data_IF_506720014876
#
_entry.id   IF_506720014876
#
_cell.length_a   1.000
_cell.length_b   1.000
_cell.length_c   1.000
_cell.angle_alpha   90.00
_cell.angle_beta   90.00
_cell.angle_gamma   90.00
#
_symmetry.space_group_name_H-M   'P 1'
#
loop_
_entity.id
_entity.type
_entity.pdbx_description
1 polymer ?
#
# COMPACT_ATOMS: atom_id res chain seq x y z
N UNK A 1 -2.10 22.01 -15.77
CA UNK A 1 -3.58 21.60 -15.86
C UNK A 1 -3.73 20.57 -15.10
N UNK A 2 -5.18 20.64 -14.50
CA UNK A 2 -5.77 20.05 -13.95
C UNK A 2 -6.03 18.50 -14.27
N UNK A 3 -6.33 18.45 -15.57
CA UNK A 3 -6.13 17.05 -16.28
C UNK A 3 -4.51 16.10 -16.28
N UNK A 4 -3.75 16.63 -16.21
CA UNK A 4 -2.35 16.33 -16.45
C UNK A 4 -2.10 15.60 -14.86
N UNK A 5 -2.60 16.41 -13.91
CA UNK A 5 -2.37 16.06 -12.52
C UNK A 5 -3.53 14.54 -12.07
N UNK A 6 -4.59 14.33 -12.61
CA UNK A 6 -5.79 13.34 -12.70
C UNK A 6 -5.57 12.37 -12.93
N UNK A 7 -4.57 12.09 -14.20
CA UNK A 7 -4.01 11.49 -15.19
C UNK A 7 -2.72 10.73 -14.20
N UNK A 8 -2.04 11.70 -13.88
CA UNK A 8 -0.64 11.37 -12.67
C UNK A 8 -1.71 10.55 -11.45
N UNK A 9 -2.22 10.62 -10.92
CA UNK A 9 -3.08 10.06 -10.33
C UNK A 9 -3.75 8.44 -10.41
N UNK A 10 -4.23 8.77 -11.92
CA UNK A 10 -4.67 7.35 -11.96
C UNK A 10 -3.53 6.77 -12.60
N UNK A 11 -2.52 6.86 -12.96
CA UNK A 11 -1.62 5.80 -13.40
C UNK A 11 -1.20 5.42 -12.02
N UNK A 12 -0.83 5.99 -11.02
CA UNK A 12 -0.35 5.74 -9.88
C UNK A 12 -1.19 4.72 -9.10
N UNK A 13 -2.34 4.97 -9.25
CA UNK A 13 -3.14 4.14 -8.95
C UNK A 13 -3.18 2.68 -9.32
N UNK A 14 -3.38 2.58 -10.72
CA UNK A 14 -3.02 1.72 -11.63
C UNK A 14 -1.71 0.83 -11.23
N UNK A 15 -0.59 1.88 -11.26
CA UNK A 15 0.42 1.03 -10.19
C UNK A 15 0.50 0.23 -9.33
N UNK A 16 -0.61 0.71 -8.24
CA UNK A 16 -0.51 0.19 -7.16
C UNK A 16 -1.31 -1.36 -6.99
N UNK A 17 -2.18 -1.21 -7.97
CA UNK A 17 -3.03 -2.39 -8.61
C UNK A 17 -2.18 -3.83 -8.40
N UNK A 18 -0.83 -3.33 -9.62
CA UNK A 18 0.13 -4.43 -10.30
C UNK A 18 1.03 -5.00 -9.14
N UNK A 19 1.06 -4.39 -7.70
CA UNK A 19 1.94 -4.56 -6.73
C UNK A 19 1.18 -5.66 -5.93
N UNK A 20 1.93 -7.25 -5.90
CA UNK A 20 1.35 -7.63 -5.36
C UNK A 20 1.94 -7.97 -3.71
N UNK A 21 1.27 -8.01 -3.14
CA UNK A 21 1.81 -8.47 -1.41
C UNK A 21 1.71 -9.77 -1.13
N UNK A 22 3.18 -10.72 -0.64
CA UNK A 22 3.15 -12.14 -0.45
C UNK A 22 1.55 -12.17 0.94
N UNK A 23 1.13 -13.53 0.52
CA UNK A 23 -0.45 -13.97 1.61
C UNK A 23 0.32 -13.70 2.94
N UNK A 24 1.66 -14.03 3.03
CA UNK A 24 2.07 -14.50 4.39
C UNK A 24 3.28 -13.08 5.01
N UNK A 25 2.57 -12.01 4.30
CA UNK A 25 3.66 -10.87 4.81
C UNK A 25 3.14 -10.38 5.94
N UNK A 26 4.35 -10.08 6.79
CA UNK A 26 3.80 -9.56 7.94
C UNK A 26 4.31 -7.65 8.08
N UNK A 27 2.94 -7.89 8.18
CA UNK A 27 2.64 -5.93 8.56
C UNK A 27 3.42 -5.39 10.18
N UNK A 28 3.02 -6.26 10.99
CA UNK A 28 3.43 -6.03 12.29
C UNK A 28 4.92 -5.81 12.87
N UNK A 29 6.26 -6.30 11.10
CA UNK A 29 7.36 -6.17 11.47
C UNK A 29 8.34 -4.78 10.75
N UNK A 30 6.41 -4.12 9.86
CA UNK A 30 7.21 -2.82 9.59
C UNK A 30 6.84 -1.72 10.16
N UNK A 31 8.15 -1.23 10.72
CA UNK A 31 8.78 0.08 12.01
C UNK A 31 7.61 1.30 11.73
N UNK A 32 7.65 1.75 10.31
CA UNK A 32 6.97 2.79 9.46
C UNK A 32 5.23 2.95 9.28
N UNK A 33 4.87 1.45 9.68
CA UNK A 33 3.41 1.34 10.23
C UNK A 33 2.79 1.87 11.20
N UNK A 34 1.93 2.94 11.02
CA UNK A 34 1.05 3.31 12.16
C UNK A 34 0.18 1.60 12.87
N UNK A 35 0.41 1.77 14.08
CA UNK A 35 -0.52 0.79 14.32
C UNK A 35 -2.17 -0.03 14.45
N UNK A 36 -2.75 1.01 13.94
CA UNK A 36 -4.14 1.17 13.11
C UNK A 36 -3.90 0.48 12.15
N UNK A 37 -2.93 0.44 10.69
CA UNK A 37 -2.74 0.50 9.48
C UNK A 37 -2.47 -1.27 9.73
N UNK A 38 -1.57 -2.06 10.49
CA UNK A 38 -0.39 -2.88 10.81
C UNK A 38 -1.99 -4.01 10.90
N UNK A 39 -2.87 -3.45 12.22
CA UNK A 39 -3.51 -4.38 12.63
C UNK A 39 -5.23 -4.45 11.16
N UNK A 40 -5.13 -3.64 10.47
CA UNK A 40 -6.16 -3.29 9.24
C UNK A 40 -5.28 -3.83 8.31
N UNK A 41 -4.37 -4.06 7.89
CA UNK A 41 -3.43 -4.52 6.90
C UNK A 41 -3.56 -6.36 7.27
N UNK A 42 -3.37 -6.41 8.25
CA UNK A 42 -3.38 -8.00 8.87
C UNK A 42 -4.38 -8.81 9.37
N UNK A 43 -5.36 -8.34 9.07
CA UNK A 43 -6.23 -8.18 9.66
C UNK A 43 -7.54 -8.52 7.51
N UNK A 44 -7.44 -7.80 6.96
CA UNK A 44 -8.02 -8.02 5.53
C UNK A 44 -6.89 -8.18 4.66
N UNK A 45 -6.07 -8.71 4.85
CA UNK A 45 -5.17 -9.24 3.83
C UNK A 45 -4.64 -9.13 2.26
N UNK A 46 -4.39 -7.96 2.16
CA UNK A 46 -4.75 -7.54 0.71
C UNK A 46 -3.78 -8.40 0.27
N UNK A 47 -4.07 -8.34 -1.43
CA UNK A 47 -3.60 -9.09 -2.18
C UNK A 47 -2.45 -8.38 -3.30
N UNK A 48 -2.96 -6.80 -3.00
CA UNK A 48 -1.99 -5.76 -3.85
C UNK A 48 -1.92 -4.40 -2.85
N UNK A 49 -1.26 -3.65 -3.03
CA UNK A 49 -1.33 -2.41 -2.62
C UNK A 49 -2.59 -1.33 -3.22
N UNK A 50 -3.11 -1.70 -4.31
CA UNK A 50 -4.06 -1.17 -4.62
C UNK A 50 -5.65 -1.65 -3.83
N UNK A 51 -5.41 -2.58 -3.29
CA UNK A 51 -6.33 -3.12 -2.27
C UNK A 51 -6.19 -2.79 -0.96
N UNK A 52 -4.73 -2.46 -0.61
CA UNK A 52 -4.63 -1.83 0.37
C UNK A 52 -4.68 -0.23 0.84
N UNK A 53 -4.36 0.15 -0.21
CA UNK A 53 -5.03 1.72 -0.17
C UNK A 53 -7.10 2.07 -0.24
N UNK A 54 -7.04 1.48 -0.13
CA UNK A 54 -8.86 1.29 0.07
C UNK A 54 -9.37 1.28 1.33
N UNK A 55 -8.48 0.32 2.14
CA UNK A 55 -8.91 -0.26 3.70
C UNK A 55 -9.18 1.24 4.51
N UNK A 56 -10.17 1.27 5.01
CA UNK A 56 -10.02 2.28 6.08
C UNK A 56 -9.40 2.07 7.76
N UNK A 57 -8.58 3.26 7.72
CA UNK A 57 -7.91 3.21 8.67
C UNK A 57 -6.64 3.46 7.79
N UNK A 58 -5.94 3.08 6.70
CA UNK A 58 -4.63 2.38 5.90
C UNK A 58 -4.83 4.16 5.15
N UNK A 59 -3.47 4.86 5.44
CA UNK A 59 -3.48 6.33 4.99
C UNK A 59 -2.35 6.36 3.53
N UNK A 60 -2.45 7.22 2.54
CA UNK A 60 -1.58 6.99 1.70
C UNK A 60 0.08 7.46 2.14
N UNK A 61 0.17 7.55 3.16
CA UNK A 61 1.71 7.81 4.02
C UNK A 61 1.82 5.88 4.29
N UNK A 62 0.83 5.13 4.66
CA UNK A 62 1.27 4.14 4.57
C UNK A 62 1.60 2.96 3.92
N UNK A 63 0.69 3.36 2.66
CA UNK A 63 0.93 2.56 1.35
C UNK A 63 2.77 3.54 0.69
N UNK A 64 2.95 4.26 1.32
CA UNK A 64 4.26 5.23 1.06
C UNK A 64 5.63 3.87 1.63
N UNK A 65 5.13 3.88 2.67
CA UNK A 65 6.17 2.76 3.40
C UNK A 65 6.12 1.40 3.25
N UNK A 66 4.47 0.79 2.57
CA UNK A 66 4.79 -0.37 1.88
C UNK A 66 5.41 -0.32 0.40
N UNK A 67 5.42 0.62 -0.08
CA UNK A 67 6.06 0.90 -1.42
C UNK A 67 7.81 0.75 -0.80
N UNK A 68 8.16 1.46 -0.28
CA UNK A 68 9.82 1.62 0.05
C UNK A 68 9.94 0.10 1.02
N UNK A 69 8.94 -0.43 1.68
CA UNK A 69 9.15 -1.90 2.10
C UNK A 69 9.23 -2.76 1.26
N UNK A 70 8.69 -3.06 0.20
CA UNK A 70 8.64 -4.09 -1.07
C UNK A 70 9.89 -3.64 -1.55
N UNK A 71 9.95 -2.52 -1.78
CA UNK A 71 11.20 -2.34 -2.76
C UNK A 71 12.67 -2.91 -2.28
N UNK A 72 12.77 -2.54 -0.47
CA UNK A 72 14.20 -3.24 0.41
C UNK A 72 14.03 -4.45 0.26
N UNK A 73 13.15 -5.15 -0.10
CA UNK A 73 12.75 -6.90 0.15
C UNK A 73 13.18 -6.92 -1.15
N UNK A 74 13.43 -6.46 -2.42
CA UNK A 74 13.23 -6.95 -3.94
C UNK A 74 12.64 -6.99 -4.31
N UNK A 75 11.05 -6.92 -4.16
CA UNK A 75 9.95 -6.99 -4.24
C UNK A 75 9.24 -5.80 -5.50
#
# INVERSE_FOLDING_TARGET
GYIGKQKAQVERFRNLENRRLPADFDYSAISGLRLEARAKLADARPENLGQAARISGVSPADITVLLVELKARGM
#
